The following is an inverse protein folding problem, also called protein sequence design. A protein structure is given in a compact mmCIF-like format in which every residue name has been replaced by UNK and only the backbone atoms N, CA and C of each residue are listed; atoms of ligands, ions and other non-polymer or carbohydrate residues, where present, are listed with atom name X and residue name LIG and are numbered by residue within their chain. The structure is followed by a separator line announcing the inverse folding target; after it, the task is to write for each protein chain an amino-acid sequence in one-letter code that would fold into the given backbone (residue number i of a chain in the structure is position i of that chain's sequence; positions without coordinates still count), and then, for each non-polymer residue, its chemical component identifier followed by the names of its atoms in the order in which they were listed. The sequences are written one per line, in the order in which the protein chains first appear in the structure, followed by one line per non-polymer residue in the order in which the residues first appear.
data_IF_191652965013
#
_entry.id   IF_191652965013
#
_cell.length_a   1.000
_cell.length_b   1.000
_cell.length_c   1.000
_cell.angle_alpha   90.00
_cell.angle_beta   90.00
_cell.angle_gamma   90.00
#
_symmetry.space_group_name_H-M   'P 1'
#
loop_
_entity.id
_entity.type
_entity.pdbx_description
1 polymer ?
#
# COMPACT_ATOMS: atom_id res chain seq x y z
N UNK A 1 3.32 21.42 -18.75
CA UNK A 1 2.76 20.91 -18.67
C UNK A 1 0.90 21.02 -18.32
N UNK A 2 0.92 21.75 -18.53
CA UNK A 2 -0.89 22.75 -18.13
C UNK A 2 -1.63 22.51 -19.60
N UNK A 3 -0.93 22.89 -20.65
CA UNK A 3 -0.64 23.10 -21.96
C UNK A 3 -0.91 21.72 -22.58
N UNK A 4 -0.30 20.31 -21.88
CA UNK A 4 -0.64 19.15 -22.28
C UNK A 4 -2.06 18.81 -21.92
N UNK A 5 -1.94 18.99 -21.04
CA UNK A 5 -3.75 18.52 -20.28
C UNK A 5 -4.50 18.64 -20.72
N UNK A 6 -4.47 19.84 -21.15
CA UNK A 6 -5.75 20.97 -21.89
C UNK A 6 -5.80 20.46 -23.41
N UNK A 7 -4.54 20.23 -24.21
CA UNK A 7 -4.32 19.72 -25.50
C UNK A 7 -4.44 17.88 -25.25
N UNK A 8 -4.77 16.82 -24.72
CA UNK A 8 -5.29 15.85 -24.55
C UNK A 8 -6.84 15.51 -24.30
N UNK A 9 -7.14 16.46 -23.63
CA UNK A 9 -8.77 16.84 -23.36
C UNK A 9 -8.79 15.87 -22.19
N UNK A 10 -8.02 16.04 -21.06
CA UNK A 10 -8.48 15.50 -19.70
C UNK A 10 -8.84 16.01 -18.80
N UNK A 11 -10.02 15.50 -17.88
CA UNK A 11 -11.00 15.36 -17.55
C UNK A 11 -10.46 14.43 -16.00
N UNK A 12 -9.84 14.48 -16.03
CA UNK A 12 -9.29 13.29 -14.76
C UNK A 12 -7.86 12.96 -14.50
N UNK A 13 -7.29 12.84 -13.51
CA UNK A 13 -6.11 12.87 -13.25
C UNK A 13 -5.97 12.06 -11.92
N UNK A 14 -5.13 11.06 -12.41
CA UNK A 14 -4.58 9.95 -11.03
C UNK A 14 -3.13 10.32 -10.23
N UNK A 15 -2.85 11.10 -9.39
CA UNK A 15 -2.02 11.39 -8.77
C UNK A 15 -1.62 10.31 -8.13
N UNK A 16 -0.01 9.16 -8.42
CA UNK A 16 0.35 7.88 -7.52
C UNK A 16 1.47 9.22 -7.23
N UNK A 17 1.79 9.75 -6.09
CA UNK A 17 3.21 10.38 -5.46
C UNK A 17 4.26 9.51 -6.34
N UNK A 18 5.34 9.59 -6.84
CA UNK A 18 6.46 9.32 -7.41
C UNK A 18 7.30 8.43 -6.16
N UNK A 19 8.04 7.86 -6.96
CA UNK A 19 9.43 6.90 -6.14
C UNK A 19 10.30 7.74 -6.17
N UNK A 20 10.09 9.09 -5.68
CA UNK A 20 11.85 10.26 -5.79
C UNK A 20 11.22 10.65 -4.26
N UNK A 21 12.88 11.54 -4.04
CA UNK A 21 12.52 12.18 -3.07
C UNK A 21 12.35 13.71 -2.82
N UNK A 22 11.96 14.00 -4.05
CA UNK A 22 11.25 15.41 -4.25
C UNK A 22 9.73 15.26 -4.54
N UNK A 23 9.39 13.98 -4.16
CA UNK A 23 7.57 13.94 -4.58
C UNK A 23 6.53 14.77 -3.90
N UNK A 24 6.99 15.53 -2.69
CA UNK A 24 6.36 16.44 -2.66
C UNK A 24 5.89 17.54 -3.49
N UNK A 25 6.93 18.12 -4.19
CA UNK A 25 7.44 19.04 -5.16
C UNK A 25 6.96 18.66 -6.17
N UNK A 26 6.75 17.34 -7.06
CA UNK A 26 6.39 17.00 -8.05
C UNK A 26 4.72 16.69 -7.98
N UNK A 27 4.38 16.31 -6.81
CA UNK A 27 2.90 16.02 -6.48
C UNK A 27 2.43 17.58 -6.52
N UNK A 28 2.97 18.59 -5.75
CA UNK A 28 2.57 20.48 -5.97
C UNK A 28 2.16 20.43 -7.29
N UNK A 29 3.49 20.40 -7.83
CA UNK A 29 3.26 21.03 -9.50
C UNK A 29 2.18 20.20 -10.13
N UNK A 30 1.87 19.05 -10.18
CA UNK A 30 0.75 18.12 -10.71
C UNK A 30 -0.42 18.74 -10.49
N UNK A 31 -0.62 18.80 -9.18
CA UNK A 31 -2.09 19.28 -8.38
C UNK A 31 -2.12 20.69 -9.00
N UNK A 32 -1.03 21.97 -8.99
CA UNK A 32 -0.98 23.18 -9.53
C UNK A 32 -1.63 23.18 -11.38
N UNK A 33 -0.63 22.35 -11.70
CA UNK A 33 -1.10 22.37 -13.07
C UNK A 33 -2.57 21.67 -13.41
N UNK A 34 -3.52 20.29 -12.86
CA UNK A 34 -4.63 20.10 -12.99
C UNK A 34 -5.82 21.49 -12.69
N UNK A 35 -5.18 22.10 -11.90
CA UNK A 35 -5.91 23.46 -11.34
C UNK A 35 -6.11 24.43 -12.76
N UNK A 36 -4.81 24.70 -13.37
CA UNK A 36 -4.51 25.55 -14.07
C UNK A 36 -5.00 25.18 -15.24
N UNK A 37 -5.28 23.54 -15.52
CA UNK A 37 -6.10 23.22 -16.90
C UNK A 37 -7.32 22.79 -16.80
N UNK A 38 -8.25 23.59 -15.26
CA UNK A 38 -9.89 23.11 -14.93
C UNK A 38 -10.29 21.66 -15.29
N UNK A 39 -9.27 21.11 -14.57
CA UNK A 39 -9.44 19.52 -14.25
C UNK A 39 -10.59 19.34 -13.07
N UNK A 40 -11.37 18.89 -13.49
CA UNK A 40 -12.74 18.84 -12.41
C UNK A 40 -12.46 17.59 -11.49
N UNK A 41 -11.57 16.47 -11.86
CA UNK A 41 -11.25 15.45 -10.93
C UNK A 41 -9.68 15.42 -10.51
N UNK A 42 -9.55 14.84 -9.21
CA UNK A 42 -7.72 14.77 -9.11
C UNK A 42 -8.26 13.66 -8.00
N UNK A 43 -7.75 12.39 -8.51
CA UNK A 43 -7.90 11.60 -7.51
C UNK A 43 -6.20 11.38 -6.49
N UNK A 44 -6.02 12.00 -5.51
CA UNK A 44 -4.52 11.82 -4.87
C UNK A 44 -4.71 10.15 -4.23
N UNK A 45 -3.56 9.53 -4.55
CA UNK A 45 -3.20 7.88 -4.00
C UNK A 45 -2.25 8.12 -2.64
N UNK A 46 -2.71 8.36 -1.29
CA UNK A 46 -1.73 8.61 -0.23
C UNK A 46 -2.23 6.69 0.28
N UNK A 47 -1.21 7.32 1.52
CA UNK A 47 -0.91 5.96 2.75
C UNK A 47 -2.08 6.40 4.51
N UNK A 48 -2.86 5.95 4.68
CA UNK A 48 -3.62 5.50 5.98
C UNK A 48 -2.32 5.59 7.21
N UNK A 49 -2.88 6.35 7.83
CA UNK A 49 -1.78 6.86 8.82
C UNK A 49 -0.68 7.80 8.72
N UNK A 50 -0.80 8.35 7.76
CA UNK A 50 -0.54 9.11 7.15
C UNK A 50 -0.54 10.78 7.76
N UNK A 51 -1.95 10.81 8.76
CA UNK A 51 -2.14 12.21 9.46
C UNK A 51 -1.66 11.54 10.73
N UNK A 52 -0.32 10.62 10.95
CA UNK A 52 -0.04 10.05 12.84
C UNK A 52 1.39 10.51 12.12
N UNK A 53 1.68 10.67 10.88
CA UNK A 53 3.30 11.07 10.62
C UNK A 53 3.57 12.23 11.28
N UNK A 54 4.78 12.18 11.44
CA UNK A 54 5.79 13.35 12.26
C UNK A 54 5.37 15.21 11.66
N UNK A 55 4.24 15.68 12.67
CA UNK A 55 4.14 17.16 12.24
C UNK A 55 5.28 18.01 11.77
N UNK A 56 6.31 18.33 11.70
CA UNK A 56 7.20 18.43 11.12
C UNK A 56 7.58 18.19 9.35
N UNK A 57 7.08 17.56 9.46
CA UNK A 57 6.70 17.14 7.65
C UNK A 57 5.15 17.90 7.13
N UNK A 58 4.72 19.10 7.34
CA UNK A 58 3.98 19.50 6.99
C UNK A 58 3.23 19.46 5.42
N UNK A 59 2.24 18.63 5.33
CA UNK A 59 1.63 18.62 3.60
C UNK A 59 1.74 19.79 3.06
N UNK A 60 2.47 20.02 2.07
CA UNK A 60 1.91 21.24 0.92
C UNK A 60 0.94 21.66 0.94
N UNK A 61 0.26 23.07 1.42
CA UNK A 61 -1.43 23.59 1.11
C UNK A 61 -1.70 23.15 -0.17
N UNK A 62 -1.09 22.94 -1.52
CA UNK A 62 -1.89 22.74 -2.52
C UNK A 62 -2.85 21.09 -2.78
N UNK A 63 -2.07 20.57 -1.87
CA UNK A 63 -2.04 18.88 -1.42
C UNK A 63 -3.28 19.00 -0.68
N UNK A 64 -3.54 19.51 0.48
CA UNK A 64 -4.23 19.41 1.04
C UNK A 64 -6.02 19.84 0.74
N UNK A 65 -5.94 20.50 -0.04
CA UNK A 65 -7.11 21.13 -0.91
C UNK A 65 -7.54 19.71 -1.84
N UNK A 66 -7.05 18.98 -1.84
CA UNK A 66 -6.80 17.54 -3.18
C UNK A 66 -7.53 16.58 -1.95
N UNK A 67 -9.47 15.78 -1.98
CA UNK A 67 -9.26 14.83 -1.33
C UNK A 67 -8.12 13.35 -1.38
N UNK A 68 -7.81 12.63 -0.37
CA UNK A 68 -7.11 11.81 -0.54
C UNK A 68 -7.67 10.66 -0.61
N UNK A 69 -7.26 9.65 -1.20
CA UNK A 69 -7.26 7.99 -1.00
C UNK A 69 -6.41 7.69 -0.45
N UNK A 70 -6.77 7.08 1.09
CA UNK A 70 -5.57 6.95 1.93
C UNK A 70 -5.51 4.90 2.25
N UNK A 71 -4.59 4.67 1.52
CA UNK A 71 -4.88 3.46 1.34
C UNK A 71 -3.98 2.95 2.91
N UNK A 72 -4.26 1.45 3.22
CA UNK A 72 -3.57 0.83 4.59
C UNK A 72 -2.56 -0.29 3.53
N UNK A 73 -1.73 -1.03 4.43
CA UNK A 73 -0.78 -1.41 3.74
C UNK A 73 -0.90 -1.80 2.82
N UNK A 74 -0.49 -2.05 1.40
CA UNK A 74 -0.58 -2.36 0.43
C UNK A 74 0.18 -3.98 0.94
N UNK A 75 -0.27 -5.27 0.31
CA UNK A 75 0.31 -6.62 1.07
C UNK A 75 0.89 -6.96 0.15
N UNK A 76 1.01 -6.44 -1.50
CA UNK A 76 2.14 -6.65 -2.69
C UNK A 76 3.56 -6.18 -1.64
N UNK A 77 3.66 -5.22 -0.72
CA UNK A 77 4.93 -5.52 0.02
C UNK A 77 5.34 -6.34 0.60
N UNK A 78 5.01 -7.50 0.95
CA UNK A 78 5.11 -8.51 1.68
C UNK A 78 5.99 -9.45 0.51
N UNK A 79 5.73 -8.95 -0.90
CA UNK A 79 6.74 -9.44 -1.80
C UNK A 79 8.34 -9.33 -2.37
N UNK A 80 8.21 -7.80 -1.72
CA UNK A 80 9.66 -7.49 -1.24
C UNK A 80 10.44 -8.69 -0.18
N UNK A 81 9.67 -9.74 0.28
CA UNK A 81 10.49 -10.48 1.24
C UNK A 81 10.54 -11.93 0.68
N UNK A 82 9.87 -12.02 -0.67
CA UNK A 82 10.23 -13.43 -1.61
C UNK A 82 10.68 -13.97 -1.52
N UNK A 83 12.24 -13.59 -1.48
CA UNK A 83 13.77 -14.47 -0.90
C UNK A 83 13.55 -15.16 0.22
N UNK A 84 13.58 -14.40 1.42
CA UNK A 84 13.40 -15.43 2.15
C UNK A 84 11.92 -16.20 2.79
N UNK A 85 11.53 -15.71 2.47
CA UNK A 85 9.84 -16.62 1.87
C UNK A 85 10.28 -18.17 1.00
N UNK A 86 10.69 -17.56 0.01
CA UNK A 86 11.28 -18.50 -1.09
C UNK A 86 12.58 -19.73 -0.46
N UNK A 87 13.00 -19.67 -0.04
CA UNK A 87 14.58 -20.12 0.41
C UNK A 87 14.69 -20.79 1.88
N UNK A 88 14.02 -19.49 3.01
CA UNK A 88 14.07 -20.07 4.29
C UNK A 88 12.55 -20.40 4.99
N UNK A 89 11.47 -20.10 4.25
CA UNK A 89 10.51 -20.09 4.74
C UNK A 89 9.72 -19.53 6.08
N UNK A 90 10.54 -17.52 5.84
CA UNK A 90 10.54 -16.77 6.74
C UNK A 90 9.46 -15.90 6.14
N UNK A 91 9.03 -14.76 7.06
CA UNK A 91 8.26 -13.62 6.38
C UNK A 91 9.23 -12.51 7.51
N UNK A 92 9.80 -12.32 7.12
CA UNK A 92 10.37 -11.45 8.08
C UNK A 92 10.49 -9.80 8.12
N UNK A 93 9.30 -9.35 9.18
CA UNK A 93 8.19 -8.20 9.37
C UNK A 93 9.08 -7.10 10.66
N UNK A 94 9.34 -6.34 10.18
CA UNK A 94 9.73 -4.68 11.80
C UNK A 94 8.56 -4.53 12.48
N UNK A 95 7.65 -5.23 12.70
CA UNK A 95 6.15 -4.86 13.01
C UNK A 95 6.11 -5.21 14.99
N UNK A 96 7.05 -6.43 15.46
CA UNK A 96 6.83 -6.71 16.73
C UNK A 96 6.04 -8.23 16.95
N UNK A 97 5.65 -8.55 18.09
CA UNK A 97 4.63 -9.49 18.05
C UNK A 97 3.11 -9.65 17.99
N UNK A 98 2.92 -7.85 18.84
CA UNK A 98 1.71 -8.16 19.01
C UNK A 98 0.73 -6.94 18.53
N UNK A 99 1.91 -6.15 17.01
CA UNK A 99 1.57 -5.33 16.78
C UNK A 99 0.28 -5.30 15.57
N UNK A 100 -0.42 -4.73 15.35
CA UNK A 100 -1.77 -5.00 14.21
C UNK A 100 -1.61 -4.06 13.43
N UNK A 101 -2.26 -4.26 11.97
CA UNK A 101 -2.12 -3.62 11.07
C UNK A 101 -3.12 -4.42 9.87
N UNK A 102 -3.89 -3.74 9.04
CA UNK A 102 -4.70 -4.47 8.13
C UNK A 102 -4.33 -4.54 6.34
N UNK A 103 -3.62 -5.88 5.75
CA UNK A 103 -3.07 -5.51 4.22
C UNK A 103 -4.46 -5.86 3.80
N UNK A 104 -4.07 -4.41 2.46
CA UNK A 104 -5.16 -4.17 1.47
C UNK A 104 -4.42 -4.54 0.35
N UNK A 105 -5.20 -5.49 -0.60
CA UNK A 105 -4.64 -5.84 -1.89
C UNK A 105 -4.75 -4.53 -3.09
N UNK A 106 -3.82 -4.11 -4.18
CA UNK A 106 -3.78 -2.75 -4.78
C UNK A 106 -5.38 -3.42 -5.35
N UNK A 107 -5.73 -2.25 -6.26
CA UNK A 107 -7.32 -2.18 -7.12
C UNK A 107 -7.87 -1.30 -7.15
N UNK A 108 -8.53 -1.07 -6.02
CA UNK A 108 -9.52 -0.32 -5.22
C UNK A 108 -9.72 1.05 -5.96
N UNK A 109 -8.65 2.11 -6.33
CA UNK A 109 -7.95 3.34 -6.99
C UNK A 109 -8.66 2.73 -8.58
N UNK A 110 -8.60 1.86 -9.09
CA UNK A 110 -8.93 1.30 -10.47
C UNK A 110 -10.64 1.68 -10.12
N UNK A 111 -11.03 1.38 -9.45
CA UNK A 111 -12.41 1.63 -9.21
C UNK A 111 -12.69 2.88 -9.30
N UNK A 112 -12.28 3.41 -8.68
CA UNK A 112 -12.47 5.34 -8.68
C UNK A 112 -12.45 5.41 -9.70
N UNK A 113 -11.53 5.01 -10.96
CA UNK A 113 -11.02 5.73 -11.96
C UNK A 113 -11.56 5.46 -12.95
N UNK A 114 -12.68 4.23 -13.40
CA UNK A 114 -13.42 3.86 -14.02
C UNK A 114 -15.16 3.94 -14.01
N UNK A 115 -15.25 4.59 -12.48
CA UNK A 115 -16.71 5.08 -12.00
C UNK A 115 -16.74 6.32 -12.56
N UNK A 116 -17.87 6.08 -13.31
CA UNK A 116 -18.75 7.48 -14.64
C UNK A 116 -19.70 8.23 -13.65
N UNK A 117 -19.84 9.36 -13.32
CA UNK A 117 -20.78 10.55 -12.95
C UNK A 117 -20.61 11.66 -13.75
N UNK A 118 -21.96 12.78 -13.73
CA UNK A 118 -22.14 13.66 -14.16
C UNK A 118 -20.60 14.90 -14.62
N UNK A 119 -20.01 14.11 -13.62
CA UNK A 119 -18.70 15.52 -13.40
C UNK A 119 -17.78 14.57 -13.39
N UNK A 120 -17.77 13.54 -14.06
CA UNK A 120 -16.58 13.03 -14.68
C UNK A 120 -16.53 11.35 -13.65
N UNK A 121 -15.79 11.08 -12.24
CA UNK A 121 -15.81 10.31 -11.24
C UNK A 121 -17.24 10.13 -10.86
N UNK A 122 -17.65 8.89 -10.56
CA UNK A 122 -19.23 8.60 -9.91
C UNK A 122 -19.43 10.00 -8.90
N UNK A 123 -20.58 10.28 -9.20
CA UNK A 123 -20.61 11.86 -8.28
C UNK A 123 -20.57 11.08 -6.59
N UNK A 124 -21.13 10.11 -6.28
CA UNK A 124 -20.74 9.38 -4.96
C UNK A 124 -19.22 9.57 -3.90
N UNK A 125 -18.18 9.53 -5.35
CA UNK A 125 -17.02 9.07 -4.63
C UNK A 125 -16.14 10.60 -5.02
N UNK A 126 -17.01 11.13 -5.73
CA UNK A 126 -16.32 13.03 -5.92
C UNK A 126 -15.92 13.38 -4.50
N UNK A 127 -14.50 13.82 -4.86
CA UNK A 127 -14.55 15.09 -3.52
C UNK A 127 -14.29 14.69 -2.10
N UNK A 128 -14.78 12.90 -1.96
CA UNK A 128 -14.55 12.27 -0.49
C UNK A 128 -12.87 11.93 -0.56
N UNK A 129 -12.36 11.85 1.09
CA UNK A 129 -11.88 11.53 1.65
C UNK A 129 -12.11 9.62 1.84
N UNK A 130 -11.26 8.74 1.02
CA UNK A 130 -11.66 7.43 1.46
C UNK A 130 -10.43 6.41 1.96
N UNK A 131 -10.63 6.24 3.58
CA UNK A 131 -9.50 5.42 4.30
C UNK A 131 -10.18 3.82 3.58
N UNK A 132 -8.95 3.05 2.96
CA UNK A 132 -9.23 1.88 2.42
C UNK A 132 -8.69 0.96 3.19
N UNK A 133 -8.72 0.27 3.87
CA UNK A 133 -7.68 -1.07 4.42
C UNK A 133 -8.38 -2.31 4.01
N UNK A 134 -7.23 -3.74 4.28
CA UNK A 134 -7.59 -4.85 4.38
C UNK A 134 -8.86 -4.78 5.25
N UNK A 135 -9.16 -6.66 5.22
CA UNK A 135 -10.64 -6.99 6.14
C UNK A 135 -10.64 -6.95 7.41
N UNK A 136 -9.30 -7.50 7.72
CA UNK A 136 -8.69 -8.33 9.10
C UNK A 136 -7.56 -7.81 9.60
N UNK A 137 -7.29 -7.77 10.30
CA UNK A 137 -5.87 -7.13 11.46
C UNK A 137 -5.29 -8.47 11.74
N UNK A 138 -4.30 -8.40 11.51
CA UNK A 138 -3.15 -9.42 11.67
C UNK A 138 -1.72 -8.80 12.36
N UNK A 139 -1.60 -9.35 13.76
CA UNK A 139 -0.74 -9.11 13.87
C UNK A 139 0.81 -10.39 14.21
N UNK A 140 1.95 -9.95 13.88
CA UNK A 140 3.13 -10.56 14.65
C UNK A 140 2.87 -12.23 13.36
N UNK A 141 2.77 -13.11 13.83
CA UNK A 141 2.76 -14.08 12.95
C UNK A 141 1.83 -14.50 12.27
N UNK A 142 0.59 -13.71 12.57
CA UNK A 142 -0.69 -14.23 11.80
C UNK A 142 -0.62 -14.29 10.19
N UNK A 143 -0.18 -13.18 9.09
CA UNK A 143 0.21 -13.12 8.39
C UNK A 143 0.75 -14.33 7.56
N UNK A 144 2.28 -15.00 8.40
CA UNK A 144 2.81 -16.06 8.43
C UNK A 144 1.78 -17.31 8.49
N UNK A 145 0.81 -17.47 9.36
CA UNK A 145 -0.09 -18.22 9.42
C UNK A 145 -1.06 -18.38 8.39
N UNK A 146 -1.73 -17.38 7.79
CA UNK A 146 -2.17 -16.91 6.37
C UNK A 146 -1.86 -17.71 5.67
N UNK A 147 -0.03 -17.17 5.19
CA UNK A 147 0.57 -17.91 3.91
C UNK A 147 0.32 -19.45 4.72
N UNK A 148 1.18 -19.68 5.77
CA UNK A 148 0.87 -21.19 5.84
C UNK A 148 -0.54 -21.87 4.98
N UNK A 149 -1.40 -21.20 5.69
CA UNK A 149 -3.00 -22.59 5.60
C UNK A 149 -3.06 -21.90 4.34
N UNK A 150 -3.06 -20.80 3.57
CA UNK A 150 -3.16 -20.93 2.08
C UNK A 150 -2.53 -21.20 0.86
N UNK A 151 -1.04 -21.92 0.95
CA UNK A 151 -0.06 -22.34 0.85
C UNK A 151 0.07 -23.76 1.02
N UNK A 152 -0.39 -24.86 2.12
CA UNK A 152 -0.03 -25.72 2.63
C UNK A 152 1.58 -26.27 2.67
N UNK A 153 1.99 -24.92 3.17
CA UNK A 153 3.73 -25.02 3.45
C UNK A 153 4.04 -24.37 4.89
N UNK A 154 5.04 -24.83 5.66
CA UNK A 154 5.32 -24.36 6.67
C UNK A 154 6.67 -22.99 6.53
N UNK A 155 5.44 -21.87 7.06
CA UNK A 155 5.50 -20.39 7.03
C UNK A 155 5.56 -19.82 8.43
N UNK A 156 6.92 -19.00 8.63
CA UNK A 156 7.29 -18.75 10.05
C UNK A 156 7.41 -16.84 10.02
N UNK A 157 6.76 -16.67 11.06
CA UNK A 157 7.17 -14.87 11.19
C UNK A 157 8.55 -14.89 11.82
N UNK A 158 9.15 -13.63 11.59
CA UNK A 158 10.70 -13.37 12.39
C UNK A 158 10.14 -12.00 12.53
N UNK A 159 9.92 -11.55 13.87
CA UNK A 159 10.22 -10.05 14.08
C UNK A 159 11.53 -9.63 13.82
N UNK A 160 12.62 -8.59 12.83
CA UNK A 160 13.53 -8.68 12.81
C UNK A 160 13.25 -7.07 13.17
N UNK A 161 15.08 -5.92 13.33
CA UNK A 161 14.80 -4.87 13.66
C UNK A 161 14.70 -3.90 12.46
N UNK A 162 14.30 -2.99 12.53
CA UNK A 162 13.92 -1.86 11.32
C UNK A 162 15.36 -1.92 10.52
N UNK A 163 16.56 -1.89 11.37
CA UNK A 163 17.90 -1.88 10.55
C UNK A 163 18.20 -2.87 9.58
N UNK A 164 17.40 -3.98 10.00
CA UNK A 164 17.61 -5.32 9.54
C UNK A 164 16.75 -5.57 8.33
N UNK A 165 15.27 -4.67 8.41
CA UNK A 165 14.57 -4.51 7.31
C UNK A 165 14.95 -3.84 6.36
N UNK A 166 16.06 -2.67 6.85
CA UNK A 166 16.18 -1.79 5.69
C UNK A 166 17.36 -2.17 5.17
N UNK A 167 18.28 -3.38 5.44
CA UNK A 167 19.30 -3.81 4.95
C UNK A 167 18.51 -5.37 3.70
N UNK A 168 17.65 -5.99 4.22
CA UNK A 168 16.84 -6.76 3.17
C UNK A 168 16.20 -5.99 2.34
N UNK A 169 15.74 -4.99 2.43
CA UNK A 169 14.90 -4.36 1.17
C UNK A 169 15.78 -3.41 0.38
N UNK A 170 17.02 -3.20 0.93
CA UNK A 170 18.01 -2.75 -0.17
C UNK A 170 18.42 -3.87 -0.89
N UNK A 171 18.43 -5.08 -0.38
CA UNK A 171 19.35 -6.27 -0.75
C UNK A 171 18.54 -6.25 -1.97
N UNK A 172 17.33 -6.44 -1.98
CA UNK A 172 16.27 -6.84 -2.51
C UNK A 172 15.36 -6.11 -3.87
N UNK A 173 15.42 -5.39 -3.51
CA UNK A 173 14.55 -3.97 -4.30
C UNK A 173 15.46 -3.33 -4.98
N UNK A 174 14.78 -2.56 -6.18
CA UNK A 174 15.49 -1.55 -7.21
C UNK A 174 14.93 -0.20 -6.54
N UNK A 175 13.58 -0.61 -6.19
CA UNK A 175 13.68 0.90 -5.22
C UNK A 175 14.22 2.25 -4.84
N UNK A 176 13.55 3.33 -5.27
CA UNK A 176 14.34 4.55 -4.47
C UNK A 176 14.17 4.30 -2.89
N UNK A 177 15.23 5.45 -2.59
CA UNK A 177 15.61 5.12 -1.16
C UNK A 177 14.75 6.01 -0.32
N UNK A 178 13.82 6.86 -0.73
CA UNK A 178 12.70 7.05 -0.46
C UNK A 178 11.54 6.46 -0.47
N UNK A 179 11.26 5.49 -1.03
CA UNK A 179 10.16 4.64 -1.04
C UNK A 179 10.26 3.17 -0.16
N UNK A 180 11.82 2.65 0.14
CA UNK A 180 12.24 1.95 1.22
C UNK A 180 11.79 2.63 2.73
N UNK A 181 12.49 4.11 2.76
CA UNK A 181 12.17 4.94 3.87
C UNK A 181 10.55 5.11 4.09
N UNK A 182 9.90 4.93 3.46
CA UNK A 182 8.49 5.39 3.29
C UNK A 182 7.83 4.38 4.00
N UNK A 183 8.17 3.16 3.62
CA UNK A 183 7.81 1.76 3.94
C UNK A 183 8.25 1.31 5.24
N UNK A 184 9.53 1.65 5.60
CA UNK A 184 10.16 1.86 6.85
C UNK A 184 9.09 2.52 7.80
N UNK A 185 8.97 3.80 7.15
CA UNK A 185 8.10 4.44 8.34
C UNK A 185 6.67 4.06 8.58
N UNK A 186 6.31 3.64 7.48
CA UNK A 186 4.83 2.85 7.89
C UNK A 186 4.90 1.92 8.97
N UNK A 187 6.08 0.96 8.79
CA UNK A 187 6.39 -0.07 9.80
C UNK A 187 6.80 0.24 11.61
N UNK A 188 7.03 1.52 11.33
CA UNK A 188 6.96 2.53 12.78
C UNK A 188 5.78 2.84 13.38
N UNK A 189 4.26 3.02 12.18
CA UNK A 189 3.38 3.80 12.49
C UNK A 189 2.45 2.34 13.01
N UNK A 190 2.83 1.10 12.39
CA UNK A 190 2.69 0.05 12.73
C UNK A 190 2.80 -0.45 14.54
N UNK A 191 4.31 -0.18 14.87
CA UNK A 191 4.35 -0.51 16.05
C UNK A 191 4.16 0.35 17.47
N UNK A 192 4.23 1.56 16.84
CA UNK A 192 3.09 2.78 17.48
C UNK A 192 2.09 2.38 17.58
N UNK A 193 1.00 1.61 16.87
CA UNK A 193 -0.22 0.99 17.12
C UNK A 193 -1.07 2.00 16.71
N UNK A 194 -0.73 3.01 15.61
CA UNK A 194 -1.67 3.69 14.73
C UNK A 194 -2.22 3.70 13.39
N UNK A 195 -1.81 2.46 12.88
CA UNK A 195 -2.93 1.59 12.17
C UNK A 195 -3.67 0.42 12.46
N UNK A 196 -3.67 0.18 13.52
CA UNK A 196 -4.68 -1.02 14.43
C UNK A 196 -6.09 -0.49 13.92
N UNK A 197 -6.48 -0.79 12.93
CA UNK A 197 -7.83 -0.02 12.85
C UNK A 197 -8.18 -1.02 11.25
N UNK A 198 -9.64 -0.85 10.78
CA UNK A 198 -9.85 -1.53 9.55
C UNK A 198 -11.40 -0.49 9.19
N UNK A 199 -11.14 -0.54 8.09
CA UNK A 199 -12.39 0.56 7.15
C UNK A 199 -12.09 0.08 5.69
N UNK A 200 -13.48 -0.32 5.93
CA UNK A 200 -13.42 -1.50 4.82
C UNK A 200 -15.38 -1.19 3.86
N UNK A 201 -15.93 0.13 4.44
CA UNK A 201 -17.24 0.44 4.12
C UNK A 201 -16.95 1.21 2.91
N UNK A 202 -15.99 2.39 2.55
CA UNK A 202 -15.05 2.97 1.10
C UNK A 202 -15.28 1.31 0.34
N UNK A 203 -14.00 0.95 0.62
CA UNK A 203 -13.92 -0.41 -0.13
C UNK A 203 -15.35 -1.20 -0.87
N UNK A 204 -16.21 -1.11 -0.41
CA UNK A 204 -17.55 -1.83 -0.20
C UNK A 204 -18.61 -0.84 -1.04
N UNK A 205 -18.37 -0.05 -1.34
CA UNK A 205 -19.20 1.27 -1.36
C UNK A 205 -18.40 2.02 -2.81
N UNK A 206 -17.35 1.59 -3.27
CA UNK A 206 -16.70 1.85 -4.45
C UNK A 206 -17.20 0.70 -5.32
N UNK A 207 -16.81 -1.02 -5.09
CA UNK A 207 -16.63 -1.73 -5.61
C UNK A 207 -17.80 -2.68 -5.84
N UNK A 208 -18.26 -2.46 -4.20
CA UNK A 208 -19.32 -3.26 -4.15
C UNK A 208 -19.01 -4.97 -3.67
N UNK A 209 -17.91 -4.91 -3.67
CA UNK A 209 -17.12 -6.32 -2.85
C UNK A 209 -16.24 -6.43 -1.93
N UNK A 210 -16.52 -7.82 -1.03
CA UNK A 210 -15.35 -7.47 0.21
C UNK A 210 -14.09 -7.61 -0.32
N UNK A 211 -12.98 -6.65 0.17
CA UNK A 211 -11.55 -6.71 0.40
C UNK A 211 -10.98 -7.95 0.45
N UNK A 212 -10.16 -8.33 -0.07
CA UNK A 212 -9.39 -9.60 -0.42
C UNK A 212 -8.82 -9.92 1.13
N UNK A 213 -8.80 -11.28 1.14
CA UNK A 213 -8.55 -11.94 2.67
C UNK A 213 -7.18 -12.35 2.48
N UNK A 214 -6.60 -12.30 3.62
CA UNK A 214 -4.72 -12.80 3.61
C UNK A 214 -4.87 -13.72 2.90
N UNK A 215 -5.62 -14.75 3.47
CA UNK A 215 -5.31 -16.29 2.51
C UNK A 215 -5.43 -16.30 1.28
N UNK A 216 -6.17 -15.41 0.95
CA UNK A 216 -7.01 -15.20 -0.50
C UNK A 216 -5.48 -14.63 -1.36
N UNK A 217 -5.17 -13.43 -0.67
CA UNK A 217 -4.03 -12.93 -0.80
C UNK A 217 -2.87 -13.97 -1.79
N UNK A 218 -2.48 -14.66 -0.83
CA UNK A 218 -1.38 -16.05 -0.51
C UNK A 218 -1.78 -16.42 -1.58
N UNK A 219 -2.88 -17.19 -1.42
CA UNK A 219 -3.01 -18.05 -2.67
C UNK A 219 -2.98 -17.04 -4.13
N UNK A 220 -3.38 -15.90 -4.40
CA UNK A 220 -2.58 -15.24 -5.90
C UNK A 220 -1.55 -15.34 -6.01
N UNK A 221 -0.81 -14.98 -4.91
CA UNK A 221 0.40 -15.03 -5.14
C UNK A 221 1.15 -16.20 -5.30
N UNK A 222 0.49 -17.40 -5.25
CA UNK A 222 1.70 -18.58 -4.85
C UNK A 222 2.74 -18.74 -5.35
N UNK A 223 2.96 -18.21 -6.65
CA UNK A 223 4.12 -18.72 -7.29
C UNK A 223 5.25 -17.97 -6.94
N UNK A 224 4.98 -16.70 -6.46
CA UNK A 224 5.89 -15.76 -5.78
C UNK A 224 5.78 -15.42 -4.15
N UNK A 225 5.25 -16.41 -3.39
CA UNK A 225 5.29 -16.88 -1.98
C UNK A 225 5.82 -18.27 -1.41
N UNK A 226 5.39 -19.16 -2.38
CA UNK A 226 5.51 -20.93 -1.98
C UNK A 226 6.92 -21.14 -1.52
N UNK A 227 7.19 -21.36 -0.48
CA UNK A 227 8.76 -21.78 -0.04
C UNK A 227 9.45 -23.43 -1.11
N UNK A 228 10.23 -23.19 -1.17
CA UNK A 228 10.83 -23.95 -2.19
C UNK A 228 10.82 -25.67 -1.17
N UNK A 229 10.42 -26.61 -1.54
CA UNK A 229 10.72 -27.76 -0.82
C UNK A 229 12.12 -28.06 -0.95
N UNK A 230 12.67 -28.09 0.72
CA UNK A 230 13.86 -28.62 0.37
C UNK A 230 14.00 -30.27 0.71
N UNK A 231 14.77 -30.55 -0.68
CA UNK A 231 15.24 -32.16 -0.60
C UNK A 231 15.66 -32.28 0.23
N UNK A 232 15.02 -33.56 0.86
CA UNK A 232 15.50 -34.29 1.97
C UNK A 232 16.74 -34.87 1.71
N UNK A 233 17.95 -33.89 2.51
CA UNK A 233 19.46 -34.70 2.12
C UNK A 233 19.12 -35.49 3.12
N UNK A 234 18.84 -36.76 2.42
CA UNK A 234 19.51 -38.30 3.42
C UNK A 234 20.59 -37.91 3.21
N UNK A 235 21.36 -37.99 4.70
CA UNK A 235 22.46 -38.04 5.29
C UNK A 235 22.31 -39.95 5.32
N UNK A 236 22.87 -40.64 4.79
CA UNK A 236 23.09 -42.05 5.25
C UNK A 236 24.55 -41.91 5.64
#
# INVERSE_FOLDING_TARGET
MSITLEEMGCDTICLVPPAHHDKFDICVELVEAAKRAAIPNVLLISSAGCDYADTTKATPAPLQEVPPALFGFYAENLLLYAPQVKEEGVLPLPIGENHKFALVALGVAAYVLIGKGKHGFDDRHRGQMMVVTGPMLCAGNEPATAASKALGADMKFENISQAEAKRVLKAQSESDRSELQYLLDYYSLVREGKTNYIATTAFHDVTGKHPTEPDDFFRMYEDEVRPRKRAKQNHK
#
